data_IF_721592829798
#
_entry.id   IF_721592829798
#
_cell.length_a   1.000
_cell.length_b   1.000
_cell.length_c   1.000
_cell.angle_alpha   90.00
_cell.angle_beta   90.00
_cell.angle_gamma   90.00
#
_symmetry.space_group_name_H-M   'P 1'
#
loop_
_entity.id
_entity.type
_entity.pdbx_description
1 polymer ?
#
# COMPACT_ATOMS: atom_id res chain seq x y z
N UNK A 1 69.17 72.99 -2.93
CA UNK A 1 67.70 73.27 -3.53
C UNK A 1 67.23 72.57 -4.26
N UNK A 2 66.74 71.20 -4.68
CA UNK A 2 64.94 71.80 -3.78
C UNK A 2 64.98 69.78 -3.58
N UNK A 3 64.04 69.99 -2.61
CA UNK A 3 63.40 69.20 -1.73
C UNK A 3 63.28 67.66 -2.66
N UNK A 4 63.25 66.51 -1.36
CA UNK A 4 62.90 65.26 -1.27
C UNK A 4 61.30 65.54 -1.24
N UNK A 5 60.36 64.90 -1.16
CA UNK A 5 59.18 64.13 -0.76
C UNK A 5 58.11 64.21 -1.64
N UNK A 6 57.46 62.92 -1.20
CA UNK A 6 55.97 62.42 -1.62
C UNK A 6 55.82 61.33 -2.99
N UNK A 7 56.11 60.21 -2.82
CA UNK A 7 56.01 59.56 -3.53
C UNK A 7 54.53 59.15 -2.39
N UNK A 8 53.55 58.84 -3.60
CA UNK A 8 52.06 58.82 -2.89
C UNK A 8 50.86 57.99 -4.08
N UNK A 9 51.22 56.95 -3.96
CA UNK A 9 50.11 56.91 -3.78
C UNK A 9 48.81 56.82 -4.50
N UNK A 10 48.48 56.99 -5.80
CA UNK A 10 47.19 56.42 -6.37
C UNK A 10 46.97 54.72 -6.66
N UNK A 11 47.01 54.47 -4.99
CA UNK A 11 45.94 53.02 -5.67
C UNK A 11 44.26 54.13 -5.53
N UNK A 12 44.08 53.67 -6.90
CA UNK A 12 42.17 53.44 -7.32
C UNK A 12 42.20 53.65 -8.25
N UNK A 13 41.56 52.55 -8.84
CA UNK A 13 40.38 51.63 -8.24
C UNK A 13 40.21 50.14 -9.16
N UNK A 14 40.26 48.93 -8.49
CA UNK A 14 39.54 47.56 -9.42
C UNK A 14 37.97 48.19 -9.55
N UNK A 15 38.40 48.80 -10.75
CA UNK A 15 36.51 48.13 -11.27
C UNK A 15 36.73 46.52 -11.45
N UNK A 16 36.26 45.92 -10.33
CA UNK A 16 35.91 44.74 -10.50
C UNK A 16 34.05 44.89 -11.13
N UNK A 17 33.95 45.96 -12.27
CA UNK A 17 32.48 45.62 -12.68
C UNK A 17 32.70 43.70 -13.26
N UNK A 18 31.52 43.30 -12.60
CA UNK A 18 30.97 42.40 -12.31
C UNK A 18 29.93 42.74 -13.59
N UNK A 19 30.27 42.29 -14.73
CA UNK A 19 29.22 42.37 -16.02
C UNK A 19 28.20 42.07 -15.40
N UNK A 20 26.99 42.86 -14.85
CA UNK A 20 26.04 42.37 -14.39
C UNK A 20 25.12 41.92 -15.67
N UNK A 21 24.82 41.07 -17.02
CA UNK A 21 24.32 40.22 -17.63
C UNK A 21 22.89 41.15 -17.25
N UNK A 22 22.75 41.79 -17.66
CA UNK A 22 21.21 42.25 -17.69
C UNK A 22 20.26 41.68 -18.98
N UNK A 23 21.04 41.47 -19.69
CA UNK A 23 20.00 40.72 -21.07
C UNK A 23 19.67 39.03 -20.96
N UNK A 24 20.65 38.51 -19.85
CA UNK A 24 20.58 37.18 -19.24
C UNK A 24 19.32 37.03 -17.98
N UNK A 25 19.47 38.31 -16.90
CA UNK A 25 18.85 38.56 -16.06
C UNK A 25 17.67 38.61 -17.06
N UNK A 26 16.88 39.68 -17.62
CA UNK A 26 15.66 40.04 -18.10
C UNK A 26 15.10 39.07 -18.77
N UNK A 27 15.97 38.19 -19.88
CA UNK A 27 15.09 37.04 -20.19
C UNK A 27 14.48 35.98 -19.41
N UNK A 28 15.33 35.48 -17.99
CA UNK A 28 15.11 34.65 -16.91
C UNK A 28 14.16 35.59 -16.30
N UNK A 29 13.53 36.79 -16.73
CA UNK A 29 12.38 37.97 -15.90
C UNK A 29 11.25 37.49 -16.92
N UNK A 30 11.72 38.17 -17.69
CA UNK A 30 10.50 37.43 -19.36
C UNK A 30 9.82 35.72 -19.08
N UNK A 31 10.82 34.94 -18.93
CA UNK A 31 10.16 33.77 -18.72
C UNK A 31 10.13 32.81 -17.24
N UNK A 32 9.95 33.75 -16.43
CA UNK A 32 9.87 33.57 -15.28
C UNK A 32 8.40 32.65 -14.84
N UNK A 33 7.31 33.24 -15.66
CA UNK A 33 6.33 32.11 -15.53
C UNK A 33 6.25 30.80 -16.07
N UNK A 34 6.71 30.96 -17.23
CA UNK A 34 7.04 28.59 -18.25
C UNK A 34 8.03 28.23 -16.97
N UNK A 35 9.56 29.62 -16.52
CA UNK A 35 10.17 28.68 -15.18
C UNK A 35 9.50 27.78 -14.10
N UNK A 36 8.55 28.91 -13.49
CA UNK A 36 7.67 28.21 -12.39
C UNK A 36 6.54 27.48 -12.92
N UNK A 37 5.78 27.50 -13.81
CA UNK A 37 5.46 26.34 -14.95
C UNK A 37 5.67 25.03 -14.74
N UNK A 38 7.20 25.01 -15.13
CA UNK A 38 8.02 23.48 -15.57
C UNK A 38 7.94 23.21 -13.55
N UNK A 39 8.18 23.81 -12.95
CA UNK A 39 8.91 24.28 -11.77
C UNK A 39 7.88 23.39 -10.79
N UNK A 40 6.89 23.97 -11.07
CA UNK A 40 5.52 23.33 -10.54
C UNK A 40 5.19 21.94 -10.82
N UNK A 41 5.27 21.81 -12.35
CA UNK A 41 5.04 20.59 -12.82
C UNK A 41 5.59 19.42 -12.25
N UNK A 42 6.96 19.58 -12.63
CA UNK A 42 7.71 19.23 -12.15
C UNK A 42 8.07 18.49 -10.59
N UNK A 43 7.64 19.32 -9.67
CA UNK A 43 7.45 19.21 -8.38
C UNK A 43 6.56 18.20 -7.78
N UNK A 44 5.13 18.56 -8.94
CA UNK A 44 3.74 18.27 -8.72
C UNK A 44 3.58 16.56 -9.44
N UNK A 45 4.98 16.16 -10.32
CA UNK A 45 4.95 15.01 -10.86
C UNK A 45 5.97 13.98 -9.71
N UNK A 46 6.75 14.78 -9.58
CA UNK A 46 7.59 14.22 -8.43
C UNK A 46 6.68 13.77 -7.08
N UNK A 47 6.14 14.69 -6.19
CA UNK A 47 5.00 14.31 -5.35
C UNK A 47 4.11 13.09 -5.63
N UNK A 48 3.53 13.13 -6.51
CA UNK A 48 2.37 12.57 -7.00
C UNK A 48 2.83 11.11 -7.21
N UNK A 49 4.27 11.06 -7.71
CA UNK A 49 4.83 9.44 -7.81
C UNK A 49 4.81 9.27 -6.60
N UNK A 50 5.51 9.81 -5.95
CA UNK A 50 6.02 9.01 -3.84
C UNK A 50 4.81 8.86 -3.22
N UNK A 51 3.59 9.94 -3.58
CA UNK A 51 2.33 9.51 -2.47
C UNK A 51 1.73 7.96 -3.40
N UNK A 52 1.27 8.09 -4.68
CA UNK A 52 1.33 6.67 -5.42
C UNK A 52 1.65 5.45 -5.31
N UNK A 53 3.13 5.51 -5.01
CA UNK A 53 3.75 4.38 -4.41
C UNK A 53 3.59 3.92 -3.17
N UNK A 54 3.71 5.03 -2.43
CA UNK A 54 3.36 4.40 -0.96
C UNK A 54 1.86 4.33 -0.56
N UNK A 55 1.10 4.85 -1.26
CA UNK A 55 -0.73 4.47 -0.45
C UNK A 55 -0.53 3.22 -1.75
N UNK A 56 0.07 2.70 -2.53
CA UNK A 56 0.24 1.45 -3.24
C UNK A 56 0.43 0.40 -2.46
N UNK A 57 1.68 0.50 -1.59
CA UNK A 57 2.68 -0.09 -0.91
C UNK A 57 1.66 -0.90 0.48
N UNK A 58 0.79 0.44 0.44
CA UNK A 58 0.02 0.67 2.22
C UNK A 58 -0.93 -0.40 1.56
N UNK A 59 -1.40 0.03 0.67
CA UNK A 59 -3.05 -0.98 -0.30
C UNK A 59 -2.44 -2.41 -0.18
N UNK A 60 -1.47 -2.63 -0.86
CA UNK A 60 -1.05 -3.79 -0.78
C UNK A 60 -0.99 -4.94 0.54
N UNK A 61 -0.23 -4.21 1.50
CA UNK A 61 0.17 -4.69 2.75
C UNK A 61 -1.58 -4.94 3.59
N UNK A 62 -2.66 -3.92 3.51
CA UNK A 62 -4.19 -3.99 3.80
C UNK A 62 -4.55 -4.91 3.54
N UNK A 63 -4.39 -5.14 2.23
CA UNK A 63 -5.39 -5.87 1.27
C UNK A 63 -5.13 -7.41 1.63
N UNK A 64 -3.40 -7.42 1.76
CA UNK A 64 -2.96 -8.97 1.93
C UNK A 64 -3.32 -8.95 3.18
N UNK A 65 -3.40 -8.42 4.12
CA UNK A 65 -3.64 -8.63 5.27
C UNK A 65 -5.36 -8.92 5.63
N UNK A 66 -6.08 -8.47 5.04
CA UNK A 66 -7.18 -8.70 5.40
C UNK A 66 -7.37 -10.51 4.52
N UNK A 67 -6.70 -10.34 3.44
CA UNK A 67 -7.34 -11.92 2.60
C UNK A 67 -6.87 -12.53 3.96
N UNK A 68 -5.17 -12.74 4.06
CA UNK A 68 -5.11 -13.66 4.63
C UNK A 68 -5.51 -14.23 6.12
N UNK A 69 -6.39 -12.95 6.88
CA UNK A 69 -6.91 -12.99 7.99
C UNK A 69 -8.12 -14.12 7.69
N UNK A 70 -8.61 -14.13 7.05
CA UNK A 70 -9.80 -15.04 6.74
C UNK A 70 -9.27 -16.56 6.66
N UNK A 71 -8.26 -16.36 5.69
CA UNK A 71 -7.48 -18.03 5.05
C UNK A 71 -6.92 -18.56 6.91
N UNK A 72 -6.68 -17.76 7.95
CA UNK A 72 -5.78 -17.49 9.08
C UNK A 72 -7.00 -18.55 10.36
N UNK A 73 -8.02 -17.14 10.20
CA UNK A 73 -8.96 -18.35 11.27
C UNK A 73 -9.93 -19.29 10.65
N UNK A 74 -10.08 -19.29 9.27
CA UNK A 74 -10.48 -20.72 9.08
C UNK A 74 -10.09 -22.03 9.36
N UNK A 75 -8.10 -21.80 9.20
CA UNK A 75 -7.36 -22.98 9.97
C UNK A 75 -7.62 -22.94 11.24
N UNK A 76 -7.37 -21.91 12.45
CA UNK A 76 -8.02 -22.08 13.49
C UNK A 76 -9.16 -22.71 13.93
N UNK A 77 -10.39 -22.64 13.47
CA UNK A 77 -11.79 -23.58 13.61
C UNK A 77 -11.54 -24.63 12.73
N UNK A 78 -11.03 -24.93 11.51
CA UNK A 78 -10.26 -26.72 11.51
C UNK A 78 -9.71 -27.30 12.62
N UNK A 79 -8.86 -26.47 13.21
CA UNK A 79 -7.85 -27.75 13.73
C UNK A 79 -8.60 -27.52 15.55
N UNK A 80 -9.39 -26.48 15.47
CA UNK A 80 -10.18 -26.36 16.95
C UNK A 80 -11.21 -27.81 16.87
N UNK A 81 -11.66 -27.95 15.24
CA UNK A 81 -12.87 -29.39 15.20
C UNK A 81 -12.03 -30.30 15.24
N UNK A 82 -10.98 -30.36 14.87
CA UNK A 82 -10.14 -31.51 14.63
C UNK A 82 -9.49 -31.95 16.05
N UNK A 83 -9.42 -30.94 16.91
CA UNK A 83 -9.01 -31.70 18.46
C UNK A 83 -10.36 -32.16 19.20
N UNK A 84 -11.26 -31.46 18.72
CA UNK A 84 -12.64 -32.00 19.41
C UNK A 84 -13.85 -33.02 18.42
N UNK A 85 -13.00 -34.02 17.41
CA UNK A 85 -13.75 -34.52 16.36
C UNK A 85 -14.22 -35.80 17.06
N UNK A 86 -13.99 -35.88 18.35
CA UNK A 86 -14.45 -36.81 18.78
C UNK A 86 -15.38 -37.29 19.73
N UNK A 87 -15.95 -36.06 20.18
CA UNK A 87 -17.10 -35.18 20.78
C UNK A 87 -18.25 -35.22 19.96
N UNK A 88 -18.29 -35.38 18.77
CA UNK A 88 -19.25 -35.09 17.49
C UNK A 88 -20.03 -36.15 17.13
N UNK A 89 -21.44 -36.01 17.32
CA UNK A 89 -21.74 -37.41 16.43
C UNK A 89 -21.51 -37.72 15.13
N UNK A 90 -21.18 -36.12 13.98
CA UNK A 90 -20.93 -36.96 12.60
C UNK A 90 -19.27 -37.25 12.65
N UNK A 91 -18.28 -37.89 13.78
CA UNK A 91 -17.19 -37.33 13.46
C UNK A 91 -16.17 -38.14 12.12
N UNK A 92 -17.12 -39.16 11.50
CA UNK A 92 -16.41 -39.66 10.64
C UNK A 92 -16.68 -38.56 9.32
N UNK A 93 -17.65 -37.79 8.85
CA UNK A 93 -18.52 -37.07 8.31
C UNK A 93 -16.98 -35.92 8.30
N UNK A 94 -17.35 -35.27 9.42
CA UNK A 94 -16.32 -34.14 10.12
C UNK A 94 -14.74 -34.47 9.69
N UNK A 95 -14.33 -35.77 9.51
CA UNK A 95 -13.10 -36.00 9.71
C UNK A 95 -12.27 -36.01 7.79
N UNK A 96 -13.44 -36.45 7.01
CA UNK A 96 -13.43 -36.20 5.68
C UNK A 96 -13.24 -34.99 4.89
N UNK A 97 -14.14 -33.99 6.06
CA UNK A 97 -14.23 -32.43 5.62
C UNK A 97 -13.15 -32.01 6.09
N UNK A 98 -12.79 -32.29 7.32
CA UNK A 98 -11.07 -31.64 7.63
C UNK A 98 -10.04 -31.96 6.49
N UNK A 99 -9.89 -33.03 6.19
CA UNK A 99 -8.86 -33.46 5.20
C UNK A 99 -9.35 -32.58 3.50
N UNK A 100 -10.19 -32.68 3.44
CA UNK A 100 -10.52 -32.10 2.11
C UNK A 100 -10.43 -30.38 2.24
N UNK A 101 -10.72 -29.63 3.05
CA UNK A 101 -10.76 -28.07 3.42
C UNK A 101 -9.14 -28.28 3.45
N UNK A 102 -8.11 -28.83 4.17
CA UNK A 102 -6.76 -28.44 4.70
C UNK A 102 -6.08 -28.65 3.12
N UNK A 103 -6.49 -29.90 2.46
CA UNK A 103 -5.85 -29.96 0.67
C UNK A 103 -6.71 -28.55 -0.43
N UNK A 104 -7.92 -28.07 0.03
CA UNK A 104 -7.80 -26.90 -0.82
C UNK A 104 -7.25 -25.95 -0.26
N UNK A 105 -6.83 -25.45 0.94
CA UNK A 105 -5.74 -23.53 1.93
C UNK A 105 -4.61 -24.34 1.60
N UNK A 106 -3.72 -25.48 0.91
CA UNK A 106 -2.49 -25.71 0.71
C UNK A 106 -2.33 -25.15 -0.63
N UNK A 107 -3.22 -24.67 -1.36
CA UNK A 107 -3.33 -24.36 -2.93
C UNK A 107 -3.60 -22.75 -3.08
N UNK A 108 -4.00 -22.49 -1.93
CA UNK A 108 -3.80 -20.46 -1.77
C UNK A 108 -2.47 -19.97 -2.10
N UNK A 109 -2.77 -19.48 -3.02
CA UNK A 109 -1.40 -18.45 -3.76
C UNK A 109 -0.63 -17.45 -2.50
N UNK A 110 0.33 -17.43 -2.46
CA UNK A 110 1.25 -16.51 -1.67
C UNK A 110 1.94 -15.34 -1.72
N UNK A 111 1.54 -15.23 -3.70
CA UNK A 111 2.10 -14.27 -4.47
C UNK A 111 0.82 -13.07 -5.05
N UNK A 112 1.67 -11.93 -5.05
CA UNK A 112 0.53 -10.72 -5.15
C UNK A 112 0.22 -10.68 -6.89
N UNK A 113 0.16 -11.90 -8.15
CA UNK A 113 0.10 -11.06 -8.87
C UNK A 113 -1.29 -11.50 -9.16
N UNK A 114 -1.76 -10.42 -10.22
CA UNK A 114 -3.04 -10.43 -10.59
C UNK A 114 -4.04 -11.74 -10.86
N UNK A 115 -3.58 -12.83 -11.49
CA UNK A 115 -3.98 -13.89 -11.74
C UNK A 115 -4.03 -14.64 -10.71
N UNK A 116 -3.54 -14.59 -9.35
CA UNK A 116 -3.25 -15.29 -7.84
C UNK A 116 -4.22 -14.60 -7.60
N UNK A 117 -4.92 -13.28 -7.52
CA UNK A 117 -6.42 -12.96 -7.17
C UNK A 117 -7.69 -13.85 -7.10
N UNK A 118 -7.96 -13.86 -8.61
CA UNK A 118 -8.58 -14.88 -9.05
C UNK A 118 -8.53 -16.05 -8.64
N UNK A 119 -7.58 -16.95 -8.09
CA UNK A 119 -7.78 -18.04 -7.75
C UNK A 119 -7.48 -17.90 -6.24
N UNK A 120 -7.14 -17.33 -5.34
CA UNK A 120 -7.52 -16.69 -4.47
C UNK A 120 -8.80 -16.42 -3.73
N UNK A 121 -9.75 -16.42 -4.65
CA UNK A 121 -10.96 -16.22 -4.42
C UNK A 121 -12.05 -17.40 -4.60
N UNK A 122 -11.54 -17.79 -5.41
CA UNK A 122 -11.93 -19.10 -5.73
C UNK A 122 -11.92 -20.09 -4.66
N UNK A 123 -10.33 -20.43 -4.15
CA UNK A 123 -9.86 -21.23 -3.08
C UNK A 123 -10.94 -20.71 -1.83
N UNK A 124 -11.33 -19.39 -1.46
CA UNK A 124 -11.31 -19.26 0.21
C UNK A 124 -13.18 -19.05 -0.05
N UNK A 125 -13.56 -18.94 -1.34
CA UNK A 125 -15.24 -19.39 -1.38
C UNK A 125 -15.41 -20.77 -1.56
N UNK A 126 -14.56 -21.71 -2.18
CA UNK A 126 -14.31 -23.22 -1.49
C UNK A 126 -14.30 -23.31 -0.35
N UNK A 127 -13.31 -22.70 0.72
CA UNK A 127 -12.93 -23.01 1.69
C UNK A 127 -14.07 -22.52 2.86
N UNK A 128 -14.81 -21.75 2.57
CA UNK A 128 -15.94 -21.16 3.45
C UNK A 128 -17.01 -21.72 3.08
N UNK A 129 -17.52 -22.28 1.87
CA UNK A 129 -18.59 -23.46 1.74
C UNK A 129 -18.30 -24.35 2.57
N UNK A 130 -17.40 -25.18 2.85
CA UNK A 130 -16.57 -26.36 3.52
C UNK A 130 -16.59 -26.27 5.15
N UNK A 131 -16.21 -25.00 5.27
CA UNK A 131 -16.12 -24.54 7.05
C UNK A 131 -18.08 -24.31 7.72
N UNK A 132 -18.81 -23.46 6.47
CA UNK A 132 -20.22 -24.08 6.70
C UNK A 132 -20.73 -25.14 6.80
N UNK A 133 -20.49 -26.53 5.92
CA UNK A 133 -21.11 -27.63 6.10
C UNK A 133 -20.06 -27.89 7.57
N UNK A 134 -18.70 -28.10 8.03
CA UNK A 134 -18.54 -28.42 9.26
C UNK A 134 -19.22 -27.69 10.42
N UNK A 135 -19.62 -26.52 10.65
CA UNK A 135 -20.06 -26.04 11.47
C UNK A 135 -21.76 -26.17 11.40
N UNK A 136 -22.51 -26.46 10.35
CA UNK A 136 -23.56 -27.52 10.39
C UNK A 136 -23.78 -28.38 11.25
N UNK A 137 -22.55 -29.56 11.04
CA UNK A 137 -22.26 -30.78 11.56
C UNK A 137 -22.34 -30.91 12.71
N UNK A 138 -20.91 -29.66 13.59
CA UNK A 138 -20.90 -29.63 14.61
C UNK A 138 -21.72 -28.72 15.45
N UNK A 139 -22.81 -27.88 14.84
CA UNK A 139 -23.84 -27.06 15.25
C UNK A 139 -23.32 -25.96 15.77
N UNK A 140 -22.09 -25.48 15.61
CA UNK A 140 -21.77 -24.49 16.10
C UNK A 140 -21.66 -22.99 14.80
N UNK A 141 -22.77 -22.91 14.05
CA UNK A 141 -22.85 -21.88 12.85
C UNK A 141 -22.45 -20.17 12.83
N UNK A 142 -22.81 -20.16 14.62
CA UNK A 142 -22.33 -18.88 14.91
C UNK A 142 -21.13 -18.64 14.83
N UNK A 143 -19.86 -19.29 14.93
CA UNK A 143 -18.34 -18.96 14.99
C UNK A 143 -18.11 -19.17 13.16
N UNK A 144 -19.18 -19.26 12.15
CA UNK A 144 -18.70 -18.80 11.02
C UNK A 144 -19.68 -17.92 10.56
N UNK A 145 -20.31 -17.37 11.18
CA UNK A 145 -21.29 -16.27 10.78
C UNK A 145 -20.48 -14.72 11.04
N UNK A 146 -19.74 -14.92 12.17
CA UNK A 146 -19.37 -13.56 12.88
C UNK A 146 -17.71 -13.96 11.93
N UNK A 147 -17.09 -14.63 11.22
CA UNK A 147 -16.11 -14.08 10.20
C UNK A 147 -16.15 -12.76 9.73
N UNK A 148 -17.29 -12.41 8.85
CA UNK A 148 -17.12 -11.18 8.23
C UNK A 148 -17.02 -10.23 9.29
N UNK A 149 -17.62 -10.71 10.33
CA UNK A 149 -18.01 -8.94 11.30
C UNK A 149 -16.14 -9.04 11.95
N UNK A 150 -15.69 -10.43 12.26
CA UNK A 150 -14.22 -10.22 12.89
C UNK A 150 -13.28 -9.82 11.81
N UNK A 151 -13.42 -10.27 10.38
CA UNK A 151 -12.36 -9.35 9.55
C UNK A 151 -12.55 -7.86 9.35
N UNK A 152 -13.83 -7.36 9.57
CA UNK A 152 -14.48 -5.89 9.44
C UNK A 152 -13.53 -5.40 10.54
N UNK A 153 -13.50 -5.82 11.73
CA UNK A 153 -13.23 -5.35 13.26
C UNK A 153 -11.34 -5.15 13.14
N UNK A 154 -11.04 -6.28 12.88
CA UNK A 154 -9.50 -6.38 13.01
C UNK A 154 -8.54 -5.95 11.82
N UNK A 155 -9.39 -6.21 10.27
CA UNK A 155 -8.75 -5.25 9.09
C UNK A 155 -9.33 -4.52 8.99
N UNK A 156 -9.88 -3.54 9.64
CA UNK A 156 -10.35 -1.95 9.36
C UNK A 156 -11.76 -1.91 8.09
N UNK A 157 -12.10 -1.29 7.72
CA UNK A 157 -12.43 -0.56 6.64
C UNK A 157 -11.71 0.21 5.46
N UNK A 158 -11.65 0.00 4.59
CA UNK A 158 -10.35 0.61 3.81
C UNK A 158 -10.88 1.83 3.56
N UNK A 159 -10.49 3.24 3.67
CA UNK A 159 -10.83 4.24 3.05
C UNK A 159 -9.91 4.45 1.92
N UNK A 160 -10.63 4.29 0.86
CA UNK A 160 -10.21 4.28 -0.94
C UNK A 160 -10.31 6.20 -0.75
N UNK A 161 -9.78 7.06 -1.04
CA UNK A 161 -9.29 8.48 -1.30
C UNK A 161 -10.86 8.44 -2.40
N UNK A 162 -11.78 8.88 -2.15
CA UNK A 162 -13.38 8.51 -2.92
C UNK A 162 -13.07 9.33 -4.37
N UNK A 163 -13.06 8.78 -5.51
CA UNK A 163 -13.52 9.80 -6.87
C UNK A 163 -11.84 10.00 -7.67
N UNK A 164 -11.70 9.93 -8.55
CA UNK A 164 -10.60 9.68 -9.31
C UNK A 164 -11.56 11.19 -10.14
N UNK A 165 -12.63 12.01 -9.70
CA UNK A 165 -13.41 12.74 -10.21
C UNK A 165 -13.21 14.02 -9.43
N UNK A 166 -12.50 13.72 -8.16
CA UNK A 166 -11.92 14.51 -7.37
C UNK A 166 -10.76 15.21 -6.62
N UNK A 167 -9.87 14.78 -7.83
CA UNK A 167 -8.51 14.86 -7.72
C UNK A 167 -7.80 15.80 -9.15
N UNK A 168 -9.03 16.62 -9.52
CA UNK A 168 -9.01 17.40 -10.45
C UNK A 168 -9.89 18.53 -10.62
#
# INVERSE_FOLDING_TARGET
MNHTLADSKRRKLKDGQQEFDLDENLDSLLNLEEQYYKEGYREGQEESTKAQYLEGKEYGFQTGFQRFLVIGYIRGLVDFWENQVETYDASKSIKTHITQIRAIMEKVPLSNKDADVGEYEKVVNKARNKVRIIASLCKEQKKVSNIDQIIKEVGGEMQVSGDADEMW
#
